data_IF_494114785131
#
_entry.id   IF_494114785131
#
_cell.length_a   1.000
_cell.length_b   1.000
_cell.length_c   1.000
_cell.angle_alpha   90.00
_cell.angle_beta   90.00
_cell.angle_gamma   90.00
#
_symmetry.space_group_name_H-M   'P 1'
#
loop_
_entity.id
_entity.type
_entity.pdbx_description
1 polymer ?
#
# COMPACT_ATOMS: atom_id res chain seq x y z
N UNK A 1 2.40 0.92 10.06
CA UNK A 1 2.11 -0.46 11.11
C UNK A 1 3.37 -1.06 10.99
N UNK A 2 3.93 -1.21 9.80
CA UNK A 2 5.70 -1.93 10.06
C UNK A 2 6.35 -0.92 10.86
N UNK A 3 6.27 0.00 10.63
CA UNK A 3 7.86 0.80 11.34
C UNK A 3 7.97 0.38 12.57
N UNK A 4 5.78 0.53 13.70
CA UNK A 4 5.90 0.24 14.52
C UNK A 4 6.30 -1.44 15.43
N UNK A 5 5.85 -2.12 14.29
CA UNK A 5 6.64 -3.45 14.83
C UNK A 5 8.02 -4.18 14.76
N UNK A 6 8.94 -3.25 13.89
CA UNK A 6 10.31 -3.13 13.68
C UNK A 6 11.10 -1.71 14.88
N UNK A 7 10.52 -1.51 15.63
CA UNK A 7 11.14 -0.18 16.64
C UNK A 7 11.76 -1.52 18.16
N UNK A 8 11.27 -2.19 18.13
CA UNK A 8 11.98 -2.88 18.71
C UNK A 8 13.23 -3.53 18.40
N UNK A 9 13.77 -3.85 20.03
CA UNK A 9 15.10 -4.62 19.72
C UNK A 9 14.88 -5.74 19.81
N UNK A 10 15.66 -6.34 18.93
CA UNK A 10 15.79 -7.61 18.02
C UNK A 10 16.59 -8.58 18.86
N UNK A 11 16.49 -9.70 18.54
CA UNK A 11 17.27 -11.05 18.86
C UNK A 11 18.48 -11.10 18.77
N UNK A 12 18.85 -10.50 17.45
CA UNK A 12 20.40 -9.95 16.95
C UNK A 12 20.74 -8.45 18.34
N UNK A 13 20.53 -8.13 18.83
CA UNK A 13 20.84 -7.18 19.86
C UNK A 13 21.53 -8.26 21.09
N UNK A 14 20.64 -8.82 21.35
CA UNK A 14 21.23 -9.89 22.67
C UNK A 14 22.69 -10.90 21.76
N UNK A 15 22.76 -11.28 20.95
CA UNK A 15 23.57 -12.03 20.46
C UNK A 15 25.10 -11.17 20.54
N UNK A 16 24.78 -9.17 20.16
CA UNK A 16 26.41 -8.81 19.97
C UNK A 16 26.20 -7.89 21.29
N UNK A 17 25.13 -8.24 22.18
CA UNK A 17 25.88 -7.81 23.36
C UNK A 17 26.30 -9.34 24.27
N UNK A 18 25.92 -10.18 23.86
CA UNK A 18 26.91 -11.60 24.40
C UNK A 18 28.24 -11.36 24.15
N UNK A 19 28.65 -11.61 22.70
CA UNK A 19 29.83 -11.31 21.86
C UNK A 19 30.65 -10.24 22.59
N UNK A 20 29.67 -8.89 22.89
CA UNK A 20 30.63 -7.51 22.93
C UNK A 20 31.24 -8.03 25.03
N UNK A 21 29.85 -8.28 25.59
CA UNK A 21 30.90 -9.27 26.77
C UNK A 21 32.01 -10.13 26.93
N UNK A 22 31.94 -11.13 25.89
CA UNK A 22 32.87 -12.31 26.01
C UNK A 22 33.96 -11.40 25.29
N UNK A 23 33.80 -10.37 24.65
CA UNK A 23 35.23 -9.25 23.95
C UNK A 23 35.72 -8.53 24.89
N UNK A 24 35.20 -8.30 26.10
CA UNK A 24 35.35 -7.45 27.21
C UNK A 24 35.02 -5.92 26.65
N UNK A 25 34.77 -5.74 25.43
CA UNK A 25 34.32 -4.73 25.10
C UNK A 25 32.94 -4.17 25.75
N UNK A 26 31.88 -4.76 26.14
CA UNK A 26 30.58 -4.33 27.06
C UNK A 26 31.00 -4.67 28.40
N UNK A 27 30.78 -3.43 29.52
CA UNK A 27 31.00 -4.00 30.56
C UNK A 27 29.71 -4.88 31.14
N UNK A 28 29.13 -5.56 32.13
CA UNK A 28 28.20 -6.24 32.62
C UNK A 28 27.19 -5.55 32.97
N UNK A 29 27.03 -4.20 33.49
CA UNK A 29 25.86 -3.49 33.38
C UNK A 29 25.59 -2.52 32.06
N UNK A 30 26.36 -2.97 30.79
CA UNK A 30 26.22 -2.10 29.81
C UNK A 30 24.56 -3.93 29.04
N UNK A 31 25.08 -4.80 29.72
CA UNK A 31 24.50 -6.03 28.95
C UNK A 31 23.00 -5.96 29.69
N UNK A 32 22.98 -5.92 31.39
CA UNK A 32 22.18 -5.40 32.00
C UNK A 32 20.77 -4.18 31.43
N UNK A 33 21.56 -2.92 31.00
CA UNK A 33 20.33 -2.23 30.64
C UNK A 33 20.42 -2.64 28.96
N UNK A 34 20.39 -2.96 28.15
CA UNK A 34 19.95 -3.96 27.15
C UNK A 34 19.33 -4.77 27.27
N UNK A 35 19.16 -5.78 28.34
CA UNK A 35 17.96 -6.56 28.76
C UNK A 35 16.96 -5.70 29.36
N UNK A 36 17.08 -4.61 29.76
CA UNK A 36 15.94 -3.91 30.79
C UNK A 36 14.89 -3.40 29.37
N UNK A 37 15.99 -2.69 28.94
CA UNK A 37 15.22 -1.74 27.07
C UNK A 37 14.57 -2.75 26.42
N UNK A 38 14.62 -4.05 26.14
CA UNK A 38 14.67 -5.00 25.43
C UNK A 38 13.39 -5.74 26.01
N UNK A 39 13.06 -5.87 27.18
CA UNK A 39 12.03 -6.08 28.03
C UNK A 39 10.81 -5.19 28.02
N UNK A 40 11.23 -3.75 28.29
CA UNK A 40 10.28 -2.74 28.18
C UNK A 40 9.59 -2.40 26.88
N UNK A 41 10.43 -2.33 25.73
CA UNK A 41 10.31 -2.59 24.23
C UNK A 41 9.64 -3.39 23.84
N UNK A 42 9.28 -4.80 24.10
CA UNK A 42 8.41 -5.90 24.22
C UNK A 42 6.98 -5.74 25.09
N UNK A 43 7.69 -5.94 26.50
CA UNK A 43 6.08 -5.18 27.21
C UNK A 43 5.31 -3.75 26.58
N UNK A 44 6.10 -2.92 25.92
CA UNK A 44 5.04 -1.48 25.30
C UNK A 44 4.55 -1.80 23.77
N UNK A 45 5.03 -2.85 23.21
CA UNK A 45 4.55 -3.14 21.63
C UNK A 45 2.87 -3.49 21.62
N UNK A 46 2.39 -4.05 22.81
CA UNK A 46 0.83 -4.39 22.46
C UNK A 46 0.09 -3.17 22.79
N UNK A 47 0.45 -2.52 23.73
CA UNK A 47 -0.02 -0.72 24.05
C UNK A 47 0.12 -0.14 22.36
N UNK A 48 1.30 -0.35 21.65
CA UNK A 48 1.33 0.51 20.91
C UNK A 48 0.56 -0.33 19.82
N UNK A 49 0.28 -1.45 19.57
CA UNK A 49 -0.41 -1.90 18.84
C UNK A 49 -1.78 -1.77 18.62
N UNK A 50 -2.71 -1.51 19.93
CA UNK A 50 -3.68 -1.34 20.87
C UNK A 50 -4.06 0.32 20.27
N UNK A 51 -3.44 0.98 20.36
CA UNK A 51 -3.13 2.54 20.24
C UNK A 51 -3.45 3.22 18.51
N UNK A 52 -3.11 2.45 17.89
CA UNK A 52 -3.21 2.04 16.58
C UNK A 52 -4.19 2.89 15.93
N UNK A 53 -5.40 2.45 16.21
CA UNK A 53 -6.70 2.87 15.92
C UNK A 53 -7.14 3.86 16.56
N UNK A 54 -7.12 3.95 18.04
CA UNK A 54 -7.31 5.27 18.08
C UNK A 54 -6.32 6.36 17.83
N UNK A 55 -4.97 5.96 17.02
CA UNK A 55 -4.25 7.39 17.02
C UNK A 55 -4.74 7.27 15.08
N UNK A 56 -5.50 6.52 14.69
CA UNK A 56 -5.62 6.66 13.23
C UNK A 56 -6.85 7.63 13.06
N UNK A 57 -7.81 7.48 14.43
CA UNK A 57 -9.01 8.24 14.34
C UNK A 57 -8.75 9.58 15.11
N UNK A 58 -7.39 9.39 15.63
CA UNK A 58 -7.28 11.16 16.30
C UNK A 58 -6.96 11.74 15.07
N UNK A 59 -5.36 11.53 14.10
CA UNK A 59 -4.87 11.97 12.72
C UNK A 59 -6.35 11.88 12.15
N UNK A 60 -6.91 11.56 11.85
CA UNK A 60 -8.11 11.36 10.85
C UNK A 60 -9.41 13.02 11.43
N UNK A 61 -9.00 13.64 12.49
CA UNK A 61 -9.75 14.27 13.07
C UNK A 61 -8.99 15.78 13.47
N UNK A 62 -7.78 15.79 12.56
CA UNK A 62 -6.87 16.83 12.89
C UNK A 62 -6.69 17.34 11.42
N UNK A 63 -7.18 17.68 10.33
CA UNK A 63 -6.67 17.91 8.99
C UNK A 63 -5.87 18.24 8.39
N UNK A 64 -4.71 19.05 9.50
CA UNK A 64 -3.38 19.88 9.20
C UNK A 64 -2.25 18.48 9.74
N UNK A 65 -2.50 17.71 10.31
CA UNK A 65 -1.63 16.56 10.43
C UNK A 65 -1.86 15.25 9.51
N UNK A 66 -3.52 15.23 9.00
CA UNK A 66 -3.73 14.72 7.89
C UNK A 66 -2.69 14.97 6.73
N UNK A 67 -2.96 16.29 6.09
CA UNK A 67 -2.52 16.75 5.29
C UNK A 67 -0.68 16.63 5.25
N UNK A 68 -0.05 16.39 6.33
CA UNK A 68 1.27 16.47 6.68
C UNK A 68 1.75 14.65 6.46
N UNK A 69 0.91 13.89 6.44
CA UNK A 69 0.95 12.43 6.86
C UNK A 69 0.37 11.91 5.11
N UNK A 70 -0.51 12.52 4.77
CA UNK A 70 -1.14 12.11 3.29
C UNK A 70 -0.89 13.03 2.09
N UNK A 71 0.30 13.89 2.00
CA UNK A 71 0.85 14.76 1.07
C UNK A 71 1.24 14.24 0.07
N UNK A 72 1.15 12.71 -0.22
CA UNK A 72 1.65 12.36 -1.65
C UNK A 72 0.52 11.75 -2.02
N UNK A 73 -0.26 11.28 -1.56
CA UNK A 73 -0.89 10.59 -2.48
C UNK A 73 -2.56 11.46 -2.91
N UNK A 74 -3.31 12.06 -1.41
CA UNK A 74 -4.21 13.19 -2.12
C UNK A 74 -3.94 14.17 -3.08
N UNK A 75 -2.76 14.82 -3.29
CA UNK A 75 -2.37 15.62 -3.94
C UNK A 75 -2.17 14.72 -5.73
N UNK A 76 -1.52 13.79 -5.69
CA UNK A 76 -1.33 12.97 -6.94
C UNK A 76 -2.83 12.29 -7.66
N UNK A 77 -3.85 12.50 -6.42
CA UNK A 77 -4.75 12.01 -6.99
C UNK A 77 -5.99 13.10 -7.76
N UNK A 78 -5.45 14.43 -7.40
CA UNK A 78 -5.85 15.94 -7.34
C UNK A 78 -5.62 16.32 -9.28
N UNK A 79 -4.29 15.82 -9.78
CA UNK A 79 -3.64 16.63 -10.48
C UNK A 79 -4.51 15.39 -12.18
N UNK A 80 -4.59 14.57 -12.24
CA UNK A 80 -4.96 14.00 -13.27
C UNK A 80 -6.35 13.73 -13.11
N UNK A 81 -6.92 13.45 -14.44
CA UNK A 81 -8.19 12.87 -14.84
C UNK A 81 -7.48 11.40 -15.32
N UNK A 82 -7.30 10.53 -14.69
CA UNK A 82 -6.32 9.35 -15.09
C UNK A 82 -7.12 8.35 -15.98
N UNK A 83 -8.66 8.73 -16.42
CA UNK A 83 -9.26 7.71 -17.32
C UNK A 83 -10.13 9.34 -18.25
N UNK A 84 -10.00 9.10 -19.41
CA UNK A 84 -10.72 10.04 -20.61
C UNK A 84 -12.65 10.31 -19.61
N UNK A 85 -13.07 11.03 -20.20
CA UNK A 85 -14.65 11.29 -20.03
C UNK A 85 -15.50 10.13 -20.73
N UNK A 86 -14.80 10.09 -22.07
CA UNK A 86 -15.24 8.89 -23.18
C UNK A 86 -15.62 7.48 -23.35
N UNK A 87 -14.66 7.27 -22.03
CA UNK A 87 -14.05 5.59 -21.98
C UNK A 87 -15.23 5.31 -20.67
N UNK A 88 -15.89 4.15 -21.87
CA UNK A 88 -17.01 3.38 -20.98
C UNK A 88 -16.47 1.61 -21.70
N UNK A 89 -16.86 1.27 -20.17
CA UNK A 89 -16.33 -0.61 -20.57
C UNK A 89 -14.68 -0.60 -20.54
N UNK A 90 -13.98 0.40 -20.36
CA UNK A 90 -12.32 0.15 -19.82
C UNK A 90 -12.28 -0.88 -18.96
N UNK A 91 -10.88 -1.57 -19.30
CA UNK A 91 -10.34 -2.18 -17.43
C UNK A 91 -9.33 -1.74 -17.05
N UNK A 92 -9.76 -1.61 -15.92
CA UNK A 92 -8.63 -1.49 -14.95
C UNK A 92 -8.09 -2.48 -14.36
N UNK A 93 -6.45 -2.10 -14.41
CA UNK A 93 -5.56 -3.33 -14.20
C UNK A 93 -4.57 -3.15 -12.88
N UNK A 94 -4.87 -3.52 -11.83
CA UNK A 94 -4.24 -3.39 -10.50
C UNK A 94 -3.10 -3.98 -10.33
N UNK A 95 -2.03 -3.57 -10.48
CA UNK A 95 -0.46 -4.01 -10.34
C UNK A 95 0.18 -3.52 -11.45
N UNK A 96 1.35 -3.74 -11.82
CA UNK A 96 1.80 -3.42 -13.30
C UNK A 96 3.73 -3.74 -12.72
N UNK A 97 3.39 -5.21 -12.24
CA UNK A 97 4.69 -5.75 -11.74
C UNK A 97 4.59 -7.30 -12.97
N UNK A 98 5.58 -8.16 -13.11
CA UNK A 98 5.53 -8.78 -14.17
C UNK A 98 4.44 -9.55 -14.58
N UNK A 99 3.80 -9.67 -14.21
CA UNK A 99 2.12 -10.22 -14.65
C UNK A 99 1.34 -8.80 -15.45
N UNK A 100 1.24 -7.77 -14.96
CA UNK A 100 0.54 -6.81 -14.87
C UNK A 100 1.08 -6.07 -16.36
N UNK A 101 2.62 -6.38 -16.22
CA UNK A 101 2.98 -5.47 -17.89
C UNK A 101 2.64 -6.46 -18.20
N UNK A 102 2.93 -7.69 -18.89
CA UNK A 102 1.80 -9.11 -19.78
C UNK A 102 0.12 -8.36 -20.15
N UNK A 103 -0.19 -9.00 -19.13
CA UNK A 103 -1.79 -8.29 -19.04
C UNK A 103 -1.93 -6.70 -20.55
N UNK A 104 -0.70 -5.82 -19.77
CA UNK A 104 -0.94 -4.38 -20.01
C UNK A 104 -0.78 -4.22 -22.17
N UNK A 105 0.88 -5.15 -22.20
CA UNK A 105 0.86 -5.77 -23.23
C UNK A 105 -0.55 -5.90 -24.16
N UNK A 106 -0.31 -7.11 -23.84
CA UNK A 106 -1.78 -8.22 -24.39
C UNK A 106 -3.17 -7.02 -24.67
N UNK A 107 -3.24 -5.89 -24.01
CA UNK A 107 -4.54 -5.33 -23.78
C UNK A 107 -4.02 -4.19 -25.25
N UNK A 108 -2.84 -3.67 -25.19
CA UNK A 108 -2.12 -2.28 -26.21
C UNK A 108 -2.33 -3.48 -27.24
N UNK A 109 -2.36 -4.68 -27.87
CA UNK A 109 -2.04 -4.86 -28.99
C UNK A 109 -3.44 -5.61 -29.19
N UNK A 110 -4.18 -5.13 -28.76
CA UNK A 110 -6.27 -5.61 -28.85
C UNK A 110 -6.62 -3.81 -28.99
N UNK A 111 -5.69 -3.01 -28.73
CA UNK A 111 -6.56 -1.53 -28.42
C UNK A 111 -7.81 -1.20 -27.53
N UNK A 112 -7.50 -2.30 -26.38
CA UNK A 112 -8.34 -2.30 -25.55
C UNK A 112 -8.14 -1.16 -24.58
N UNK A 113 -9.26 -0.46 -24.50
CA UNK A 113 -9.42 0.86 -23.01
C UNK A 113 -8.52 0.07 -21.98
N UNK A 114 -7.57 0.95 -20.97
CA UNK A 114 -7.30 -0.01 -19.80
C UNK A 114 -6.51 1.31 -19.16
N UNK A 115 -6.82 1.15 -17.71
CA UNK A 115 -5.88 2.10 -16.87
C UNK A 115 -5.26 1.40 -15.57
N UNK A 116 -4.68 1.98 -15.27
CA UNK A 116 -3.66 1.07 -14.41
C UNK A 116 -3.37 1.74 -12.97
N UNK A 117 -3.32 1.48 -11.63
CA UNK A 117 -3.42 1.61 -10.55
C UNK A 117 -2.26 0.52 -10.23
N UNK A 118 -0.87 1.24 -9.15
CA UNK A 118 0.56 1.01 -9.19
C UNK A 118 0.53 1.58 -7.85
N UNK A 119 1.21 1.15 -6.51
CA UNK A 119 1.83 1.71 -5.86
C UNK A 119 3.10 2.39 -5.43
N UNK A 120 3.88 1.74 -6.57
CA UNK A 120 5.35 2.60 -7.19
C UNK A 120 5.15 3.52 -7.88
N UNK A 121 5.21 4.59 -7.62
CA UNK A 121 5.20 6.03 -8.12
C UNK A 121 6.34 6.27 -9.50
N UNK A 122 7.79 5.36 -9.30
CA UNK A 122 8.73 5.02 -10.61
C UNK A 122 7.76 4.36 -11.84
N UNK A 123 6.88 3.48 -11.80
CA UNK A 123 6.24 2.52 -12.50
C UNK A 123 4.95 4.24 -13.29
N UNK A 124 4.53 4.14 -12.22
CA UNK A 124 3.04 4.75 -12.48
C UNK A 124 3.88 6.22 -13.68
N UNK A 125 4.48 6.92 -12.86
CA UNK A 125 5.69 8.15 -13.70
C UNK A 125 5.99 7.63 -15.28
N UNK A 126 6.55 6.52 -15.11
CA UNK A 126 6.95 5.71 -16.60
C UNK A 126 5.78 5.38 -17.43
N UNK A 127 4.48 4.91 -16.85
CA UNK A 127 3.31 4.39 -17.68
C UNK A 127 2.49 5.73 -17.94
N UNK A 128 2.76 6.84 -17.60
CA UNK A 128 2.35 8.18 -18.08
C UNK A 128 2.52 8.90 -18.94
N UNK A 129 4.35 8.37 -19.26
CA UNK A 129 5.04 9.06 -19.82
C UNK A 129 4.90 8.02 -21.40
N UNK A 130 4.53 7.20 -21.08
CA UNK A 130 4.07 6.37 -22.36
C UNK A 130 2.90 6.60 -22.89
N UNK A 131 2.17 7.11 -22.01
CA UNK A 131 1.12 7.91 -22.69
C UNK A 131 -0.50 7.11 -22.00
N UNK A 132 -0.18 5.78 -21.25
CA UNK A 132 -0.66 5.06 -20.82
C UNK A 132 -1.64 5.78 -19.26
N UNK A 133 -3.13 5.45 -19.15
CA UNK A 133 -3.83 6.40 -18.03
C UNK A 133 -3.31 5.44 -16.24
N UNK A 134 -2.25 5.91 -16.04
CA UNK A 134 -2.00 5.00 -14.38
C UNK A 134 -1.96 6.54 -13.37
N UNK A 135 -2.55 5.73 -12.61
CA UNK A 135 -2.54 6.05 -10.79
C UNK A 135 -1.93 5.46 -10.05
N UNK A 136 -0.93 6.58 -9.06
CA UNK A 136 -0.57 6.39 -7.68
C UNK A 136 -1.83 5.80 -6.73
N UNK A 137 -1.59 4.60 -6.10
CA UNK A 137 -2.48 4.24 -5.08
C UNK A 137 -3.15 2.51 -4.64
N UNK A 138 -4.00 2.76 -3.88
CA UNK A 138 -4.50 1.38 -3.44
C UNK A 138 -5.85 1.27 -4.55
N UNK A 139 -6.55 0.68 -4.89
CA UNK A 139 -7.45 0.50 -5.29
C UNK A 139 -9.05 -0.05 -4.36
N UNK A 140 -8.50 0.05 -2.90
CA UNK A 140 -9.45 0.16 -2.45
C UNK A 140 -9.64 0.98 -2.03
N UNK A 141 -9.14 2.06 -1.78
CA UNK A 141 -9.24 3.74 -2.07
C UNK A 141 -10.70 4.11 -2.40
N UNK A 142 -11.19 4.51 -2.47
CA UNK A 142 -12.69 5.24 -2.81
C UNK A 142 -12.38 6.06 -3.86
N UNK A 143 -11.60 7.14 -3.49
CA UNK A 143 -11.06 8.19 -4.20
C UNK A 143 -10.27 7.90 -5.67
N UNK A 144 -9.72 6.66 -5.49
CA UNK A 144 -8.86 5.96 -6.24
C UNK A 144 -9.98 5.49 -7.50
N UNK A 145 -10.81 4.56 -6.79
CA UNK A 145 -11.67 3.83 -7.32
C UNK A 145 -12.75 4.94 -8.14
N UNK A 146 -13.25 6.39 -7.67
CA UNK A 146 -13.59 7.29 -8.91
C UNK A 146 -13.17 7.78 -9.41
N UNK A 147 -11.81 7.82 -9.60
CA UNK A 147 -10.68 8.63 -10.46
C UNK A 147 -10.75 7.71 -11.60
N UNK A 148 -10.70 6.75 -11.58
CA UNK A 148 -10.51 5.65 -12.38
C UNK A 148 -11.98 4.88 -13.08
N UNK A 149 -12.52 6.09 -12.78
CA UNK A 149 -14.14 5.75 -12.82
C UNK A 149 -14.85 4.05 -13.21
N UNK A 150 -14.39 3.48 -12.13
CA UNK A 150 -14.92 1.93 -11.65
C UNK A 150 -16.05 1.54 -11.66
N UNK A 151 -17.15 2.81 -12.01
CA UNK A 151 -18.70 2.52 -12.03
C UNK A 151 -18.67 2.43 -13.76
N UNK A 152 -18.15 2.76 -14.42
CA UNK A 152 -17.89 3.04 -16.08
C UNK A 152 -17.50 1.65 -16.55
N UNK A 153 -16.40 0.92 -15.76
CA UNK A 153 -15.26 0.16 -16.18
C UNK A 153 -16.48 -1.33 -16.57
N UNK A 154 -15.62 -2.13 -17.52
CA UNK A 154 -16.32 -3.03 -18.06
C UNK A 154 -15.07 -4.62 -16.65
N UNK A 155 -14.04 -3.97 -16.82
CA UNK A 155 -13.61 -5.29 -16.03
C UNK A 155 -12.57 -4.67 -14.87
N UNK A 156 -12.02 -5.81 -14.05
CA UNK A 156 -10.84 -5.49 -12.56
C UNK A 156 -10.47 -6.23 -13.01
N UNK A 157 -8.90 -6.40 -13.48
CA UNK A 157 -7.67 -7.59 -13.53
C UNK A 157 -7.17 -7.00 -12.23
N UNK A 158 -6.89 -7.75 -11.14
CA UNK A 158 -5.69 -8.27 -10.39
C UNK A 158 -4.88 -9.18 -10.56
N UNK A 159 -3.35 -8.15 -10.71
CA UNK A 159 -2.10 -8.86 -11.72
C UNK A 159 -1.53 -8.88 -9.46
N UNK A 160 -1.94 -8.29 -8.91
CA UNK A 160 -1.07 -8.43 -7.77
C UNK A 160 -1.43 -10.25 -6.77
N UNK A 161 -0.56 -10.35 -6.23
CA UNK A 161 -0.55 -11.88 -5.67
C UNK A 161 -1.52 -11.26 -4.36
N UNK A 162 -2.27 -10.12 -3.61
CA UNK A 162 -2.74 -10.13 -2.81
C UNK A 162 -3.82 -10.09 -2.43
N UNK A 163 -4.18 -11.26 -1.47
CA UNK A 163 -5.64 -11.07 -1.29
C UNK A 163 -6.26 -10.12 -0.56
N UNK A 164 -5.45 -9.75 0.83
CA UNK A 164 -6.30 -8.52 1.88
C UNK A 164 -6.79 -7.58 0.72
N UNK A 165 -5.91 -7.02 -0.22
CA UNK A 165 -6.47 -5.95 -1.00
C UNK A 165 -7.39 -6.04 -2.09
N UNK A 166 -7.13 -7.61 -2.40
CA UNK A 166 -8.37 -7.45 -3.64
C UNK A 166 -9.69 -7.96 -2.78
N UNK A 167 -10.16 -8.49 -1.70
CA UNK A 167 -10.75 -8.70 -0.84
C UNK A 167 -11.60 -7.30 -0.55
N UNK A 168 -10.74 -6.10 0.29
CA UNK A 168 -10.98 -4.54 0.78
C UNK A 168 -11.37 -4.30 -1.02
N UNK A 169 -11.04 -4.53 -2.19
CA UNK A 169 -11.61 -3.67 -3.31
C UNK A 169 -12.74 -4.20 -3.78
N UNK A 170 -12.83 -5.72 -3.41
CA UNK A 170 -14.39 -5.87 -3.47
C UNK A 170 -15.72 -5.49 -2.75
N UNK A 171 -14.95 -5.67 -1.75
CA UNK A 171 -15.92 -4.62 -0.61
C UNK A 171 -16.25 -3.73 -0.66
N UNK A 172 -15.64 -3.03 -0.93
CA UNK A 172 -15.44 -0.98 -1.69
C UNK A 172 -16.81 -1.34 -3.01
N UNK A 173 -16.14 -2.40 -4.09
CA UNK A 173 -17.25 -2.09 -4.94
C UNK A 173 -18.63 -2.62 -4.73
N UNK A 174 -19.05 -3.39 -3.57
CA UNK A 174 -19.99 -4.04 -3.52
C UNK A 174 -21.24 -2.99 -2.45
N UNK A 175 -19.78 -2.20 -1.81
CA UNK A 175 -20.67 -1.16 -0.85
C UNK A 175 -21.00 0.22 -1.90
N UNK A 176 -20.77 0.08 -2.90
CA UNK A 176 -21.05 1.15 -3.47
C UNK A 176 -21.92 1.39 -5.03
N UNK A 177 -22.41 -0.54 -4.94
CA UNK A 177 -23.21 -1.51 -5.56
C UNK A 177 -22.76 -1.12 -7.23
N UNK A 178 -21.25 -1.02 -7.19
CA UNK A 178 -20.47 -1.47 -8.58
C UNK A 178 -20.60 -2.97 -8.94
N UNK A 179 -21.12 -3.28 -10.14
CA UNK A 179 -21.20 -4.83 -10.21
C UNK A 179 -20.31 -4.84 -11.70
N UNK A 180 -18.55 -5.22 -11.46
CA UNK A 180 -17.78 -5.13 -12.18
C UNK A 180 -17.02 -6.63 -12.07
N UNK A 181 -17.26 -7.18 -13.60
CA UNK A 181 -16.62 -8.66 -13.91
C UNK A 181 -14.73 -8.43 -12.90
N UNK A 182 -14.43 -9.47 -12.25
CA UNK A 182 -13.25 -9.47 -11.62
C UNK A 182 -12.23 -10.82 -11.75
N UNK A 183 -11.15 -10.37 -12.42
CA UNK A 183 -10.14 -11.76 -13.21
C UNK A 183 -9.13 -10.95 -12.18
N UNK A 184 -8.94 -12.39 -10.98
CA UNK A 184 -7.80 -11.88 -10.12
C UNK A 184 -6.78 -13.26 -10.24
N UNK A 185 -5.48 -13.19 -10.62
CA UNK A 185 -4.34 -14.11 -10.07
C UNK A 185 -4.46 -14.55 -8.75
N UNK A 186 -4.35 -16.32 -8.93
CA UNK A 186 -4.35 -16.95 -7.90
C UNK A 186 -2.72 -17.68 -8.25
N UNK A 187 -2.19 -17.88 -6.94
CA UNK A 187 -0.76 -18.63 -6.58
C UNK A 187 -1.25 -20.03 -7.44
#
# INVERSE_FOLDING_TARGET
TVSVGLAQIGEFSFILAGLGLSLKLLPPEGQTLILAGAILSIALNPVLFGSMNAMDEWIRRHPKLLALVDRPTAELAREAPVVPDSWQGHAILVGHGRVGAVVAEMMRARNAAYAVVEMDRKIVARLTAEGIPALQGDIADPEVMRSLRASEAGLLIFAIPDSVQLRNALEQLRENDVRLPVVARTH
#
